data_IF_123426019951
#
_entry.id   IF_123426019951
#
_cell.length_a   1.000
_cell.length_b   1.000
_cell.length_c   1.000
_cell.angle_alpha   90.00
_cell.angle_beta   90.00
_cell.angle_gamma   90.00
#
_symmetry.space_group_name_H-M   'P 1'
#
loop_
_entity.id
_entity.type
_entity.pdbx_description
1 polymer ?
#
# COMPACT_ATOMS: atom_id res chain seq x y z
N UNK A 1 26.13 -13.41 6.56
CA UNK A 1 25.01 -12.75 7.01
C UNK A 1 24.44 -11.80 6.63
N UNK A 2 23.38 -11.56 5.76
CA UNK A 2 22.82 -10.33 5.31
C UNK A 2 22.49 -10.02 6.50
N UNK A 3 22.43 -8.10 6.55
CA UNK A 3 21.76 -7.27 7.41
C UNK A 3 20.95 -6.48 7.03
N UNK A 4 19.53 -6.37 7.65
CA UNK A 4 18.62 -5.77 7.25
C UNK A 4 18.47 -4.37 8.27
N UNK A 5 18.87 -2.99 7.91
CA UNK A 5 18.94 -1.97 8.94
C UNK A 5 17.65 -1.00 8.34
N UNK A 6 16.78 -1.01 9.73
CA UNK A 6 15.68 0.18 9.91
C UNK A 6 16.31 1.32 10.49
N UNK A 7 16.44 2.48 9.72
CA UNK A 7 16.74 3.98 9.36
C UNK A 7 15.76 4.70 10.02
N UNK A 8 15.73 5.07 11.80
CA UNK A 8 14.80 5.97 12.22
C UNK A 8 15.39 7.07 12.58
N UNK A 9 14.25 8.37 12.53
CA UNK A 9 14.53 9.31 12.89
C UNK A 9 13.21 9.86 14.24
N UNK A 10 13.94 11.67 14.68
CA UNK A 10 13.36 11.79 15.20
C UNK A 10 11.26 12.27 14.69
N UNK A 11 10.77 11.71 15.44
CA UNK A 11 9.11 11.40 15.43
C UNK A 11 8.83 10.75 14.50
N UNK A 12 9.66 9.25 14.26
CA UNK A 12 9.84 8.32 13.73
C UNK A 12 8.03 7.62 13.82
N UNK A 13 7.11 7.07 13.12
CA UNK A 13 6.10 6.71 12.96
C UNK A 13 6.20 4.79 13.52
N UNK A 14 5.40 4.50 14.80
CA UNK A 14 5.84 3.02 14.92
C UNK A 14 5.05 1.99 14.53
N UNK A 15 3.86 1.96 13.52
CA UNK A 15 3.85 1.45 12.70
C UNK A 15 4.20 1.09 11.52
N UNK A 16 5.04 2.13 10.59
CA UNK A 16 5.68 2.13 9.78
C UNK A 16 7.00 1.62 10.09
N UNK A 17 7.52 1.75 11.26
CA UNK A 17 8.63 0.51 11.90
C UNK A 17 8.16 -1.01 11.89
N UNK A 18 6.82 -0.76 12.88
CA UNK A 18 6.84 -2.66 13.63
C UNK A 18 6.64 -3.67 12.79
N UNK A 19 5.57 -2.42 11.64
CA UNK A 19 5.17 -3.95 10.45
C UNK A 19 6.24 -4.83 9.81
N UNK A 20 7.19 -3.96 9.17
CA UNK A 20 8.19 -4.02 8.39
C UNK A 20 9.57 -5.15 9.32
N UNK A 21 9.36 -4.36 10.17
CA UNK A 21 10.74 -4.75 11.36
C UNK A 21 10.31 -6.46 11.83
N UNK A 22 8.86 -6.52 11.99
CA UNK A 22 8.56 -7.71 12.72
C UNK A 22 8.79 -8.86 11.68
N UNK A 23 8.17 -8.31 10.02
CA UNK A 23 8.66 -9.39 9.28
C UNK A 23 9.80 -9.89 8.81
N UNK A 24 10.39 -8.73 8.65
CA UNK A 24 11.87 -9.07 8.66
C UNK A 24 12.56 -9.67 9.72
N UNK A 25 12.31 -9.69 11.06
CA UNK A 25 12.94 -10.48 12.41
C UNK A 25 12.41 -11.67 12.03
N UNK A 26 11.31 -12.17 11.71
CA UNK A 26 10.72 -13.47 11.75
C UNK A 26 11.49 -14.07 10.71
N UNK A 27 12.39 -13.66 9.69
CA UNK A 27 12.89 -14.50 9.06
C UNK A 27 14.01 -15.87 9.82
N UNK A 28 14.53 -14.94 11.00
CA UNK A 28 15.51 -15.23 11.66
C UNK A 28 14.77 -16.20 13.00
N UNK A 29 13.90 -15.80 13.48
CA UNK A 29 13.01 -16.39 14.34
C UNK A 29 12.28 -17.82 14.41
N UNK A 30 11.44 -17.50 12.61
CA UNK A 30 11.55 -19.16 12.67
C UNK A 30 12.68 -19.89 11.97
N UNK A 31 13.69 -19.55 11.97
CA UNK A 31 14.43 -20.12 11.17
C UNK A 31 14.74 -20.63 9.54
N UNK A 32 14.05 -19.43 8.88
CA UNK A 32 13.80 -19.49 7.61
C UNK A 32 15.03 -19.17 6.56
N UNK A 33 15.09 -17.95 7.42
CA UNK A 33 16.98 -17.78 6.34
C UNK A 33 17.85 -16.70 7.46
N UNK A 34 19.31 -17.10 7.61
CA UNK A 34 19.82 -16.22 8.00
C UNK A 34 19.83 -14.85 8.25
N UNK A 35 19.60 -13.99 9.15
CA UNK A 35 19.32 -12.20 8.82
C UNK A 35 19.85 -11.68 10.16
N UNK A 36 20.67 -10.53 10.05
CA UNK A 36 20.67 -9.74 10.96
C UNK A 36 19.66 -8.24 11.03
N UNK A 37 19.06 -8.28 11.79
CA UNK A 37 17.82 -7.14 11.98
C UNK A 37 18.38 -5.93 13.14
N UNK A 38 18.69 -4.97 12.00
CA UNK A 38 19.33 -3.62 13.71
C UNK A 38 18.48 -2.47 12.76
N UNK A 39 18.22 -1.44 13.89
CA UNK A 39 17.49 -0.54 14.06
C UNK A 39 18.90 0.73 13.84
N UNK A 40 18.83 1.80 13.58
CA UNK A 40 20.17 2.96 13.30
C UNK A 40 19.24 3.87 12.93
N UNK A 41 19.92 4.97 13.77
CA UNK A 41 19.51 6.50 14.14
C UNK A 41 21.29 7.13 14.28
N UNK A 42 20.84 8.73 13.96
CA UNK A 42 21.92 9.53 14.10
C UNK A 42 21.97 9.88 15.73
N UNK A 43 21.15 9.17 16.71
CA UNK A 43 21.41 9.64 18.03
C UNK A 43 20.93 7.69 18.53
N UNK A 44 21.54 7.48 19.83
CA UNK A 44 20.92 6.06 20.53
C UNK A 44 19.71 5.92 20.84
N UNK A 45 18.88 7.25 20.52
CA UNK A 45 17.49 7.31 21.44
C UNK A 45 17.12 8.20 20.80
N UNK A 46 15.52 7.65 19.95
CA UNK A 46 14.49 8.52 19.31
C UNK A 46 13.70 8.23 19.98
N UNK A 47 12.81 9.61 20.01
CA UNK A 47 11.01 9.34 20.57
C UNK A 47 9.95 9.26 19.00
N UNK A 48 9.08 8.34 18.90
CA UNK A 48 8.64 8.65 18.07
C UNK A 48 7.81 9.11 18.02
N UNK A 49 6.65 9.74 16.94
CA UNK A 49 5.59 10.68 17.11
C UNK A 49 4.46 9.79 17.73
N UNK A 50 4.32 8.79 18.05
CA UNK A 50 3.03 8.03 19.32
C UNK A 50 3.44 8.47 20.70
N UNK A 51 4.78 9.09 21.05
CA UNK A 51 5.25 9.03 22.43
C UNK A 51 5.99 7.98 23.00
N UNK A 52 5.98 6.96 22.19
CA UNK A 52 6.91 6.02 23.13
C UNK A 52 8.16 6.14 22.19
N UNK A 53 9.48 5.70 23.59
CA UNK A 53 10.82 6.47 23.70
C UNK A 53 11.29 4.96 22.66
N UNK A 54 11.92 4.65 21.62
CA UNK A 54 12.91 3.83 21.32
C UNK A 54 14.28 4.20 21.55
N UNK A 55 15.07 3.68 22.33
CA UNK A 55 16.54 3.50 22.83
C UNK A 55 17.33 2.46 22.63
N UNK A 56 18.72 2.13 23.17
CA UNK A 56 19.83 1.20 22.21
C UNK A 56 19.54 1.02 20.88
N UNK A 57 19.49 2.09 20.11
CA UNK A 57 19.66 2.56 18.64
C UNK A 57 21.14 2.24 18.20
N UNK A 58 21.48 1.18 17.30
CA UNK A 58 23.17 1.46 17.10
C UNK A 58 23.01 2.66 15.90
N UNK A 59 24.52 3.40 16.31
CA UNK A 59 24.83 4.69 15.47
C UNK A 59 24.74 4.09 14.02
N UNK A 60 24.51 5.32 13.30
CA UNK A 60 24.51 5.21 11.83
C UNK A 60 26.22 4.79 11.28
N UNK A 61 26.55 3.45 10.79
CA UNK A 61 27.61 2.87 10.32
C UNK A 61 28.07 3.41 9.04
N UNK A 62 29.59 3.42 9.26
CA UNK A 62 30.01 4.64 8.16
C UNK A 62 30.15 3.29 6.77
N UNK A 63 29.49 2.57 6.52
CA UNK A 63 29.57 1.26 5.39
C UNK A 63 28.67 0.62 5.89
N UNK A 64 28.11 0.05 4.60
CA UNK A 64 27.13 -0.73 4.37
C UNK A 64 27.56 -1.69 3.44
N UNK A 65 27.08 -3.43 3.67
CA UNK A 65 27.61 -4.54 2.99
C UNK A 65 27.00 -4.90 1.48
N UNK A 66 27.61 -4.72 0.41
CA UNK A 66 26.78 -5.40 -0.67
C UNK A 66 26.00 -6.32 -0.23
N UNK A 67 24.50 -6.14 -1.06
CA UNK A 67 23.27 -6.85 -0.24
C UNK A 67 22.60 -6.75 0.72
N UNK A 68 23.31 -5.64 1.61
CA UNK A 68 22.52 -5.09 2.45
C UNK A 68 21.43 -4.56 2.23
N UNK A 69 20.01 -4.69 3.28
CA UNK A 69 18.92 -3.77 2.53
C UNK A 69 18.46 -2.80 4.35
N UNK A 70 18.08 -1.36 3.66
CA UNK A 70 18.17 -0.47 4.18
C UNK A 70 16.65 0.02 4.11
N UNK A 71 16.00 -0.61 5.21
CA UNK A 71 14.12 0.45 5.45
C UNK A 71 14.72 1.72 6.15
N UNK A 72 14.60 2.80 5.86
CA UNK A 72 13.83 4.39 5.62
C UNK A 72 12.56 4.09 6.61
N UNK A 73 12.40 4.63 7.48
CA UNK A 73 10.96 4.69 8.22
C UNK A 73 10.80 5.64 8.32
N UNK A 74 9.08 5.97 8.20
CA UNK A 74 8.39 7.17 7.80
C UNK A 74 8.31 7.75 9.35
N UNK A 75 8.76 9.32 9.41
CA UNK A 75 8.17 9.96 10.69
C UNK A 75 7.25 10.81 10.24
N UNK A 76 7.14 11.84 11.30
CA UNK A 76 6.67 13.24 11.32
C UNK A 76 7.30 14.38 10.62
N UNK A 77 7.25 14.63 9.22
CA UNK A 77 8.06 15.84 8.68
C UNK A 77 7.75 17.15 9.59
N UNK A 78 9.26 17.30 9.68
CA UNK A 78 9.94 18.05 10.74
C UNK A 78 9.43 19.77 10.72
N UNK A 79 9.06 20.01 12.47
CA UNK A 79 8.99 21.30 12.31
C UNK A 79 9.39 22.40 13.15
N UNK A 80 10.58 21.64 13.69
CA UNK A 80 11.66 22.56 14.58
C UNK A 80 13.08 22.36 13.88
N UNK A 81 13.94 23.48 14.25
CA UNK A 81 15.37 23.22 13.53
C UNK A 81 15.91 22.43 13.81
N UNK A 82 15.98 22.07 15.10
CA UNK A 82 16.83 21.10 15.35
C UNK A 82 16.86 19.36 14.91
N UNK A 83 15.33 18.98 14.71
CA UNK A 83 15.53 17.75 13.73
C UNK A 83 15.44 17.95 12.15
N UNK A 84 15.39 19.48 11.92
CA UNK A 84 15.38 19.75 10.66
C UNK A 84 17.33 19.26 10.21
N UNK A 85 17.95 19.78 11.40
CA UNK A 85 19.20 19.80 11.37
C UNK A 85 20.13 18.02 11.54
N UNK A 86 19.20 17.23 12.08
CA UNK A 86 19.42 16.00 11.86
C UNK A 86 19.30 15.24 10.77
N UNK A 87 17.85 15.43 9.79
CA UNK A 87 18.00 15.11 8.83
C UNK A 87 18.36 15.61 8.03
N UNK A 88 18.95 16.49 7.62
CA UNK A 88 19.91 16.98 6.39
C UNK A 88 21.53 16.39 6.91
N UNK A 89 21.35 16.07 8.31
CA UNK A 89 22.83 14.81 8.44
C UNK A 89 22.78 13.77 7.65
N UNK A 90 21.78 13.11 8.25
CA UNK A 90 21.14 11.97 7.89
C UNK A 90 20.89 11.70 6.74
N UNK A 91 20.44 13.04 5.82
CA UNK A 91 20.24 12.67 4.19
C UNK A 91 22.04 12.27 3.58
N UNK A 92 22.78 13.58 4.54
CA UNK A 92 23.93 13.31 3.51
C UNK A 92 24.61 11.97 4.18
N UNK A 93 24.30 11.62 5.30
CA UNK A 93 25.14 10.21 5.41
C UNK A 93 24.11 9.25 4.21
N UNK A 94 23.46 9.16 4.06
CA UNK A 94 22.42 8.32 3.27
C UNK A 94 23.33 8.29 1.94
N UNK A 95 23.22 9.34 1.33
CA UNK A 95 23.71 9.23 0.21
C UNK A 95 25.35 9.35 -0.12
N UNK A 96 26.32 9.32 0.95
CA UNK A 96 27.30 8.79 1.12
C UNK A 96 27.49 7.33 1.03
N UNK A 97 26.78 6.60 2.08
CA UNK A 97 26.52 5.23 2.42
C UNK A 97 26.44 4.63 0.34
N UNK A 98 25.65 4.56 0.42
CA UNK A 98 24.42 4.57 -1.40
C UNK A 98 25.31 4.64 -2.01
N UNK A 99 26.40 5.46 -2.53
CA UNK A 99 27.61 5.68 -3.15
C UNK A 99 28.56 5.07 -2.91
N UNK A 100 29.28 4.55 -1.77
CA UNK A 100 29.71 3.18 -1.41
C UNK A 100 29.67 2.07 -1.34
N UNK A 101 28.42 1.63 -1.62
CA UNK A 101 27.66 0.50 -1.79
C UNK A 101 26.98 0.08 -3.27
N UNK A 102 27.58 0.29 -4.09
CA UNK A 102 26.62 -0.41 -5.32
C UNK A 102 25.93 -1.47 -5.17
N UNK A 103 24.66 -1.75 -5.39
CA UNK A 103 23.72 -2.84 -5.65
C UNK A 103 22.63 -2.52 -4.39
N UNK A 104 23.19 -1.62 -3.08
CA UNK A 104 22.31 -1.97 -2.04
C UNK A 104 20.80 -1.29 -2.66
N UNK A 105 19.75 -2.61 -1.92
CA UNK A 105 18.34 -2.08 -1.76
C UNK A 105 18.18 -1.65 -0.62
N UNK A 106 17.30 -0.42 -1.40
CA UNK A 106 16.80 0.99 -0.42
C UNK A 106 15.11 0.63 -0.53
N UNK A 107 14.47 0.55 0.41
CA UNK A 107 13.29 0.86 1.18
C UNK A 107 12.88 1.86 1.74
N UNK A 108 11.63 2.61 1.53
CA UNK A 108 11.15 3.56 2.37
C UNK A 108 9.70 3.60 3.16
N UNK A 109 9.27 3.84 3.44
CA UNK A 109 8.24 3.67 3.83
C UNK A 109 7.30 4.72 4.59
N UNK A 110 6.44 4.99 3.94
CA UNK A 110 5.26 6.20 4.16
C UNK A 110 6.42 7.84 3.82
N UNK A 111 6.47 8.27 4.91
CA UNK A 111 7.18 9.44 4.14
C UNK A 111 8.65 9.70 4.60
N UNK A 112 9.03 8.15 4.70
CA UNK A 112 10.91 7.99 5.07
C UNK A 112 11.18 7.80 3.47
N UNK A 113 10.13 7.96 2.25
CA UNK A 113 10.61 8.94 0.74
C UNK A 113 11.25 10.00 0.77
N UNK A 114 10.90 11.00 1.82
CA UNK A 114 11.19 12.38 1.67
C UNK A 114 13.15 12.57 2.08
N UNK A 115 13.17 11.13 3.15
CA UNK A 115 14.72 11.74 3.33
C UNK A 115 15.29 10.39 1.69
N UNK A 116 14.87 10.11 1.34
CA UNK A 116 15.55 9.46 -0.17
C UNK A 116 15.23 10.47 -1.15
N UNK A 117 14.85 11.20 -1.36
CA UNK A 117 14.40 12.39 -1.51
C UNK A 117 15.47 13.67 -1.68
N UNK A 118 15.88 13.92 0.05
CA UNK A 118 16.71 14.68 0.39
C UNK A 118 18.18 14.45 -0.28
N UNK A 119 18.43 12.92 0.45
CA UNK A 119 19.61 12.31 -0.50
C UNK A 119 19.80 12.02 -2.00
N UNK A 120 18.80 12.57 -2.47
CA UNK A 120 19.00 13.07 -3.75
C UNK A 120 18.88 11.48 -4.72
N UNK A 121 18.02 10.55 -3.59
CA UNK A 121 18.08 9.31 -4.22
C UNK A 121 17.00 8.73 -5.20
N UNK A 122 15.88 9.77 -5.12
CA UNK A 122 14.73 9.48 -5.98
C UNK A 122 14.53 10.03 -7.53
N UNK A 123 15.18 10.58 -7.79
CA UNK A 123 15.69 11.63 -8.87
C UNK A 123 15.94 10.97 -10.40
N UNK A 124 14.61 10.72 -11.15
CA UNK A 124 14.61 9.93 -12.23
C UNK A 124 14.00 9.24 -12.54
N UNK A 125 13.29 8.46 -11.02
CA UNK A 125 12.80 7.32 -10.58
C UNK A 125 11.33 7.56 -10.19
N UNK A 126 10.65 6.06 -10.38
CA UNK A 126 9.41 6.21 -9.82
C UNK A 126 9.31 5.81 -8.51
N UNK A 127 8.19 6.40 -7.93
CA UNK A 127 8.11 5.94 -6.01
C UNK A 127 6.77 6.76 -5.75
N UNK A 128 6.80 5.99 -4.97
CA UNK A 128 5.02 6.92 -3.90
C UNK A 128 5.64 7.19 -2.68
N UNK A 129 4.46 7.63 -2.20
CA UNK A 129 4.04 7.71 -0.62
C UNK A 129 3.04 7.81 0.26
N UNK A 130 2.80 7.97 1.08
CA UNK A 130 1.46 7.99 1.99
C UNK A 130 0.34 9.27 1.09
N UNK A 131 -0.70 9.13 0.92
CA UNK A 131 -1.51 9.38 -0.64
C UNK A 131 -1.65 11.03 -0.08
N UNK A 132 -1.53 11.49 1.27
CA UNK A 132 -1.50 12.83 1.86
C UNK A 132 -0.73 13.47 1.28
N UNK A 133 1.00 13.13 1.52
CA UNK A 133 1.98 13.45 1.22
C UNK A 133 2.51 13.82 -0.41
N UNK A 134 1.96 12.97 -1.36
CA UNK A 134 2.26 12.93 -3.00
C UNK A 134 2.44 14.11 -3.07
N UNK A 135 1.56 15.06 -3.45
CA UNK A 135 1.41 16.77 -3.74
C UNK A 135 3.04 17.41 -3.47
N UNK A 136 3.03 16.72 -1.89
CA UNK A 136 4.29 17.73 -1.24
C UNK A 136 5.45 16.86 -1.73
N UNK A 137 5.70 15.74 -1.49
CA UNK A 137 6.83 14.94 -2.29
C UNK A 137 7.32 15.65 -3.82
N UNK A 138 6.02 15.44 -4.56
CA UNK A 138 5.77 16.21 -5.79
C UNK A 138 6.84 17.34 -6.31
N UNK A 139 5.85 18.68 -5.34
CA UNK A 139 6.88 19.93 -5.62
C UNK A 139 8.11 19.89 -4.93
N UNK A 140 8.50 19.10 -3.61
CA UNK A 140 9.70 19.47 -2.62
C UNK A 140 10.68 18.46 -3.78
N UNK A 141 10.63 17.60 -4.42
CA UNK A 141 11.68 16.63 -5.29
C UNK A 141 11.04 16.61 -6.45
N UNK A 142 11.26 17.49 -7.58
CA UNK A 142 10.69 17.31 -9.20
C UNK A 142 11.60 16.43 -9.74
N UNK A 143 11.99 16.26 -9.79
CA UNK A 143 12.83 15.36 -10.54
C UNK A 143 12.72 13.75 -10.10
N UNK A 144 12.20 13.60 -8.96
CA UNK A 144 11.18 12.44 -9.15
C UNK A 144 9.98 12.15 -9.22
N UNK A 145 10.02 10.71 -9.91
CA UNK A 145 8.60 10.34 -11.02
C UNK A 145 7.56 10.05 -9.92
N UNK A 146 6.58 10.90 -9.08
CA UNK A 146 5.97 10.47 -8.05
C UNK A 146 4.12 9.85 -8.60
N UNK A 147 4.26 8.65 -8.15
CA UNK A 147 3.08 7.10 -8.92
C UNK A 147 2.32 8.11 -7.32
N UNK A 148 1.26 8.20 -7.59
CA UNK A 148 -0.16 8.16 -6.90
C UNK A 148 -0.72 6.57 -6.94
N UNK A 149 -2.06 6.38 -6.11
CA UNK A 149 -2.52 5.29 -6.15
C UNK A 149 -2.17 4.14 -5.97
N UNK A 150 -0.54 3.86 -5.54
CA UNK A 150 0.04 2.59 -5.26
C UNK A 150 0.35 2.51 -4.06
N UNK A 151 0.40 1.00 -3.61
CA UNK A 151 0.30 0.57 -1.91
C UNK A 151 2.42 0.80 -1.94
N UNK A 152 2.87 0.34 -2.93
CA UNK A 152 4.28 0.21 -3.32
C UNK A 152 4.45 0.45 -4.78
N UNK A 153 6.04 0.86 -4.62
CA UNK A 153 6.41 1.09 -6.16
C UNK A 153 8.22 0.28 -6.43
N UNK A 154 8.34 0.01 -7.41
CA UNK A 154 9.94 -0.81 -7.25
C UNK A 154 10.56 -0.17 -8.14
N UNK A 155 11.54 0.58 -8.64
CA UNK A 155 12.47 1.00 -9.36
C UNK A 155 13.56 0.93 -9.27
N UNK A 156 14.56 0.05 -9.99
CA UNK A 156 16.07 -0.04 -9.63
C UNK A 156 16.63 0.14 -8.56
N UNK A 157 16.39 -1.33 -7.31
CA UNK A 157 16.52 -1.19 -6.38
C UNK A 157 16.24 -0.41 -5.55
N UNK A 158 15.65 0.60 -5.77
CA UNK A 158 14.55 1.66 -4.72
C UNK A 158 13.19 1.31 -4.20
N UNK A 159 12.43 1.11 -3.19
CA UNK A 159 11.44 0.55 -3.14
C UNK A 159 10.68 1.69 -2.48
N UNK A 160 10.09 2.17 -2.86
CA UNK A 160 8.79 2.99 -1.74
C UNK A 160 7.22 2.36 -1.25
N UNK A 161 6.77 2.92 -0.56
CA UNK A 161 5.46 2.24 0.13
C UNK A 161 4.92 3.53 0.74
N UNK A 162 3.18 3.81 0.90
CA UNK A 162 2.71 4.42 1.17
C UNK A 162 2.60 4.15 2.38
N UNK A 163 2.96 3.56 3.72
CA UNK A 163 3.02 3.81 5.15
C UNK A 163 2.11 3.14 5.59
N UNK A 164 1.94 3.31 6.85
CA UNK A 164 0.71 2.34 7.76
C UNK A 164 1.11 0.92 7.98
N UNK A 165 0.01 0.39 7.07
CA UNK A 165 0.02 -1.11 6.92
C UNK A 165 0.63 -1.55 5.62
N UNK A 166 0.64 -0.89 4.66
CA UNK A 166 1.82 -0.81 2.90
C UNK A 166 3.23 -1.28 3.34
N UNK A 167 3.55 -0.70 4.90
CA UNK A 167 4.85 -1.58 4.97
C UNK A 167 5.19 -2.92 5.24
N UNK A 168 3.98 -3.33 5.31
CA UNK A 168 3.61 -4.75 5.84
C UNK A 168 4.14 -5.52 4.40
N UNK A 169 3.14 -5.11 3.87
CA UNK A 169 2.97 -5.81 2.40
C UNK A 169 4.66 -5.74 1.23
N UNK A 170 5.16 -4.44 1.97
CA UNK A 170 6.33 -4.22 0.72
C UNK A 170 7.35 -5.28 1.51
N UNK A 171 7.24 -5.61 2.67
CA UNK A 171 8.16 -6.51 3.22
C UNK A 171 8.34 -7.77 3.00
N UNK A 172 6.85 -8.07 3.29
CA UNK A 172 6.17 -9.58 2.67
C UNK A 172 6.60 -9.81 1.24
N UNK A 173 6.52 -8.41 0.14
CA UNK A 173 7.19 -8.57 -0.63
C UNK A 173 8.57 -9.05 -1.21
N UNK A 174 9.05 -7.94 -0.47
CA UNK A 174 10.78 -8.20 -0.47
C UNK A 174 11.58 -9.96 0.07
N UNK A 175 10.56 -9.99 0.84
CA UNK A 175 10.89 -11.51 1.58
C UNK A 175 10.84 -12.49 -0.05
N UNK A 176 9.24 -11.94 -0.09
CA UNK A 176 8.97 -13.18 -1.53
C UNK A 176 10.40 -12.78 -2.99
N UNK A 177 10.81 -11.36 -3.00
CA UNK A 177 11.81 -11.44 -3.89
C UNK A 177 13.02 -12.29 -3.54
N UNK A 178 13.70 -12.19 -2.52
CA UNK A 178 15.13 -12.71 -2.00
C UNK A 178 15.06 -14.07 -1.47
N UNK A 179 14.18 -14.80 -1.07
CA UNK A 179 14.17 -15.56 0.31
C UNK A 179 12.97 -16.55 -0.18
N UNK A 180 12.68 -16.10 -1.73
CA UNK A 180 11.15 -16.87 -2.16
C UNK A 180 9.82 -16.70 -2.04
N UNK A 181 8.88 -17.28 -2.47
CA UNK A 181 7.50 -17.17 -2.25
C UNK A 181 7.18 -18.19 -1.22
N UNK A 182 7.40 -19.12 -0.88
CA UNK A 182 7.68 -19.90 -0.28
C UNK A 182 7.45 -19.47 1.26
N UNK A 183 8.88 -19.06 1.89
CA UNK A 183 9.16 -18.76 2.89
C UNK A 183 8.05 -17.12 3.28
N UNK A 184 7.69 -16.28 2.45
CA UNK A 184 7.43 -15.03 2.25
C UNK A 184 5.18 -15.73 2.88
N UNK A 185 5.44 -16.85 2.42
CA UNK A 185 4.14 -17.28 2.81
C UNK A 185 3.94 -18.08 4.56
N UNK A 186 5.23 -18.71 4.72
CA UNK A 186 5.52 -18.93 6.22
C UNK A 186 5.48 -17.86 6.98
N UNK A 187 6.01 -16.81 6.91
CA UNK A 187 6.31 -15.63 7.94
C UNK A 187 4.66 -15.13 7.68
N UNK A 188 3.98 -14.78 6.73
CA UNK A 188 2.43 -14.39 6.89
C UNK A 188 1.47 -15.52 7.43
N UNK A 189 1.72 -16.40 7.33
CA UNK A 189 1.03 -17.86 7.86
C UNK A 189 0.92 -17.38 9.70
N UNK A 190 2.73 -17.00 10.13
CA UNK A 190 2.84 -17.11 11.06
C UNK A 190 2.12 -15.82 11.82
N UNK A 191 2.22 -14.14 10.96
CA UNK A 191 1.63 -13.59 11.67
C UNK A 191 0.00 -13.36 10.99
N UNK A 192 -0.37 -13.82 10.79
CA UNK A 192 -2.18 -13.97 10.51
C UNK A 192 -2.50 -12.87 9.87
N UNK A 193 -1.78 -12.73 8.45
CA UNK A 193 -1.48 -11.92 7.01
C UNK A 193 -2.35 -12.94 6.27
N UNK A 194 -3.34 -12.76 6.61
CA UNK A 194 -4.40 -13.38 5.16
C UNK A 194 -4.60 -12.85 3.66
N UNK A 195 -4.65 -11.87 3.81
CA UNK A 195 -4.30 -10.88 2.71
C UNK A 195 -3.04 -10.01 2.37
N UNK A 196 -2.80 -10.95 1.26
CA UNK A 196 -1.48 -9.82 0.54
C UNK A 196 -2.10 -9.11 -0.65
N UNK A 197 -1.24 -7.84 -0.36
CA UNK A 197 -1.93 -6.67 -1.53
C UNK A 197 -0.52 -6.59 -1.93
N UNK A 198 -0.91 -6.61 -3.52
CA UNK A 198 0.36 -5.81 -4.56
C UNK A 198 0.26 -4.14 -4.70
N UNK A 199 1.61 -4.63 -4.77
CA UNK A 199 2.22 -2.54 -5.41
C UNK A 199 0.93 -2.01 -6.07
N UNK A 200 0.77 -2.62 -7.54
CA UNK A 200 -0.42 -2.24 -7.97
C UNK A 200 -2.07 -2.10 -7.55
N UNK A 201 -2.16 -2.29 -6.09
CA UNK A 201 -3.21 -2.14 -5.44
C UNK A 201 -3.34 -0.55 -4.91
N UNK A 202 -4.78 -0.04 -5.02
CA UNK A 202 -5.04 1.41 -4.52
C UNK A 202 -4.70 1.61 -2.94
N UNK A 203 -4.25 2.56 -2.66
CA UNK A 203 -3.86 2.92 -1.02
C UNK A 203 -5.24 2.60 -0.40
N UNK A 204 -6.66 3.78 -1.01
CA UNK A 204 -7.60 3.32 -0.68
C UNK A 204 -8.76 3.15 -1.71
N UNK A 205 -9.44 2.57 -1.60
CA UNK A 205 -11.06 2.07 -2.56
C UNK A 205 -11.65 2.74 -2.26
N UNK A 206 -12.47 3.90 -2.92
CA UNK A 206 -13.91 4.16 -2.38
C UNK A 206 -15.01 2.96 -1.97
N UNK A 207 -14.68 1.49 -2.97
CA UNK A 207 -15.33 0.30 -2.35
C UNK A 207 -14.71 0.07 -0.87
N UNK A 208 -13.47 0.00 -0.71
CA UNK A 208 -12.99 -0.35 1.17
C UNK A 208 -13.02 1.11 1.97
N UNK A 209 -13.17 2.38 1.41
CA UNK A 209 -13.73 3.44 2.16
C UNK A 209 -15.72 2.82 3.11
N UNK A 210 -15.86 2.59 2.01
CA UNK A 210 -17.49 2.59 2.31
C UNK A 210 -17.52 1.14 3.16
N UNK A 211 -16.76 0.07 3.41
CA UNK A 211 -16.28 -0.75 4.65
C UNK A 211 -16.14 -0.46 5.59
N UNK A 212 -15.48 0.83 6.02
CA UNK A 212 -14.56 1.46 7.11
C UNK A 212 -16.19 1.73 8.40
N UNK A 213 -16.72 1.10 8.43
CA UNK A 213 -17.15 1.40 9.43
C UNK A 213 -17.89 -0.25 10.13
N UNK A 214 -18.54 -0.15 11.53
CA UNK A 214 -18.43 -1.28 12.33
C UNK A 214 -19.76 -1.69 12.33
N UNK A 215 -20.88 -0.95 11.54
CA UNK A 215 -22.35 -1.39 11.64
C UNK A 215 -22.20 -3.40 11.33
N UNK A 216 -22.87 -4.58 12.26
CA UNK A 216 -22.72 -5.48 11.54
C UNK A 216 -23.66 -5.91 10.60
N UNK A 217 -24.94 -5.67 10.42
CA UNK A 217 -25.87 -5.65 9.33
C UNK A 217 -25.64 -4.82 8.06
N UNK A 218 -24.71 -3.94 8.23
CA UNK A 218 -24.16 -3.00 7.04
C UNK A 218 -23.51 -4.12 6.38
N UNK A 219 -22.48 -4.72 6.82
CA UNK A 219 -21.48 -5.87 6.62
C UNK A 219 -22.13 -7.14 6.00
N UNK A 220 -22.92 -7.37 6.49
CA UNK A 220 -23.55 -8.36 6.25
C UNK A 220 -24.50 -8.15 4.59
N UNK A 221 -25.02 -7.19 4.49
CA UNK A 221 -25.58 -6.83 3.20
C UNK A 221 -24.27 -6.41 2.69
N UNK A 222 -22.99 -5.75 2.47
CA UNK A 222 -22.16 -5.61 1.74
C UNK A 222 -21.39 -7.11 1.46
N UNK A 223 -21.15 -7.92 2.35
CA UNK A 223 -21.06 -9.38 2.06
C UNK A 223 -21.82 -10.12 1.10
N UNK A 224 -22.83 -9.87 0.97
CA UNK A 224 -24.30 -10.69 0.14
C UNK A 224 -23.85 -9.80 -1.15
N UNK A 225 -23.80 -8.68 -1.11
CA UNK A 225 -23.57 -8.10 -2.56
C UNK A 225 -22.19 -8.42 -3.46
N UNK A 226 -21.19 -8.55 -2.49
CA UNK A 226 -19.92 -8.57 -2.86
C UNK A 226 -20.17 -10.29 -3.20
N UNK A 227 -20.67 -11.01 -2.76
CA UNK A 227 -20.43 -12.71 -3.91
C UNK A 227 -21.15 -12.94 -4.72
N UNK A 228 -22.47 -11.91 -4.75
CA UNK A 228 -23.08 -11.83 -5.81
C UNK A 228 -23.52 -10.75 -6.79
N UNK A 229 -22.11 -10.13 -7.13
CA UNK A 229 -21.67 -9.02 -8.04
C UNK A 229 -22.42 -9.78 -9.48
N UNK A 230 -22.25 -10.47 -10.03
CA UNK A 230 -22.81 -11.07 -11.38
C UNK A 230 -24.36 -11.87 -11.20
N UNK A 231 -25.24 -11.91 -9.97
CA UNK A 231 -26.49 -12.13 -10.28
C UNK A 231 -27.29 -10.82 -10.08
N UNK A 232 -28.57 -10.75 -10.77
CA UNK A 232 -29.70 -9.93 -10.46
C UNK A 232 -30.41 -9.86 -9.28
N UNK A 233 -30.44 -9.44 -8.39
CA UNK A 233 -31.28 -9.40 -6.81
C UNK A 233 -32.19 -7.81 -7.09
N UNK A 234 -32.73 -7.71 -6.05
CA UNK A 234 -33.81 -6.82 -5.73
C UNK A 234 -33.26 -6.29 -4.26
N UNK A 235 -32.83 -4.72 -4.31
CA UNK A 235 -32.40 -4.32 -2.49
C UNK A 235 -33.91 -5.34 -1.59
N UNK A 236 -34.97 -5.24 -1.83
CA UNK A 236 -35.89 -5.92 -1.07
C UNK A 236 -35.51 -6.68 -0.42
N UNK A 237 -35.05 -7.90 -1.99
CA UNK A 237 -35.00 -9.06 -1.49
C UNK A 237 -33.52 -9.58 -0.76
N UNK A 238 -32.73 -8.49 -0.62
CA UNK A 238 -31.65 -8.27 0.09
C UNK A 238 -32.17 -7.65 1.31
N UNK A 239 -32.96 -6.90 1.63
CA UNK A 239 -33.32 -6.44 2.93
C UNK A 239 -34.48 -7.46 3.55
N UNK A 240 -34.57 -8.17 3.22
CA UNK A 240 -35.67 -9.64 3.40
C UNK A 240 -34.78 -11.05 3.92
N UNK A 241 -33.50 -11.22 3.38
CA UNK A 241 -32.54 -11.99 3.99
C UNK A 241 -32.06 -11.73 5.24
N UNK A 242 -31.97 -10.68 6.04
CA UNK A 242 -31.84 -10.11 6.85
C UNK A 242 -33.27 -9.62 8.07
N UNK A 243 -34.49 -9.68 7.58
CA UNK A 243 -35.63 -10.05 8.25
C UNK A 243 -35.55 -8.01 8.45
N UNK A 244 -35.36 -7.17 7.73
CA UNK A 244 -35.31 -5.88 7.76
C UNK A 244 -36.19 -5.35 6.63
N UNK A 245 -36.90 -4.23 6.74
CA UNK A 245 -36.98 -3.75 5.93
C UNK A 245 -36.00 -2.74 4.76
N UNK A 246 -36.17 -2.81 3.49
CA UNK A 246 -34.95 -1.62 2.72
C UNK A 246 -35.36 -0.32 3.22
N UNK A 247 -36.06 0.01 3.48
CA UNK A 247 -36.28 1.68 3.83
C UNK A 247 -35.10 1.71 5.42
N UNK A 248 -35.16 0.63 6.22
CA UNK A 248 -34.40 0.47 7.58
C UNK A 248 -33.16 0.42 6.82
N UNK A 249 -32.76 -0.62 5.96
CA UNK A 249 -31.77 -1.23 5.61
C UNK A 249 -30.60 0.00 4.92
N UNK A 250 -32.06 1.01 3.69
CA UNK A 250 -31.07 1.42 3.07
C UNK A 250 -30.61 2.90 3.48
N UNK A 251 -31.36 3.38 5.15
CA UNK A 251 -31.01 4.12 6.10
C UNK A 251 -29.32 4.20 6.71
N UNK A 252 -29.35 2.77 7.08
CA UNK A 252 -28.36 2.26 7.63
C UNK A 252 -26.88 2.73 7.11
N UNK A 253 -27.31 1.82 5.91
CA UNK A 253 -26.57 1.90 4.77
C UNK A 253 -25.59 3.42 4.72
N UNK A 254 -26.37 4.14 4.38
CA UNK A 254 -25.99 5.56 4.25
C UNK A 254 -25.97 6.55 5.43
N UNK A 255 -25.97 6.07 6.37
CA UNK A 255 -25.43 6.48 7.85
C UNK A 255 -24.24 6.13 7.83
N UNK A 256 -23.85 5.16 7.56
CA UNK A 256 -22.28 4.08 8.45
C UNK A 256 -21.52 4.09 7.12
N UNK A 257 -22.01 4.18 5.75
CA UNK A 257 -21.51 4.29 4.30
C UNK A 257 -20.93 5.45 3.59
N UNK A 258 -21.71 6.64 3.99
CA UNK A 258 -21.78 7.67 3.05
C UNK A 258 -22.65 7.46 1.07
N UNK A 259 -23.03 6.39 1.12
CA UNK A 259 -23.63 6.06 -0.02
C UNK A 259 -24.68 4.97 -0.13
N UNK A 260 -25.62 5.21 -1.39
CA UNK A 260 -26.63 4.37 -1.35
C UNK A 260 -26.46 2.84 -1.70
N UNK A 261 -26.86 2.10 -1.33
CA UNK A 261 -26.76 0.35 -2.06
C UNK A 261 -26.46 0.41 -3.12
N UNK A 262 -27.41 1.21 -4.11
CA UNK A 262 -27.34 1.06 -5.58
C UNK A 262 -25.68 1.58 -5.82
N UNK A 263 -25.20 2.55 -5.57
CA UNK A 263 -23.70 2.93 -5.88
C UNK A 263 -22.63 1.86 -5.61
N UNK A 264 -22.90 1.64 -4.43
CA UNK A 264 -21.54 0.60 -3.61
C UNK A 264 -22.36 -0.28 -4.79
N UNK A 265 -22.97 -0.82 -5.24
CA UNK A 265 -23.65 -2.12 -5.56
C UNK A 265 -22.63 -1.69 -7.13
N UNK A 266 -23.14 -0.81 -7.83
CA UNK A 266 -22.47 -0.41 -9.04
C UNK A 266 -20.96 0.11 -9.28
N UNK A 267 -20.58 0.44 -8.12
CA UNK A 267 -18.76 0.80 -7.43
C UNK A 267 -18.27 -0.97 -7.49
N UNK A 268 -18.73 -1.82 -7.39
CA UNK A 268 -18.06 -3.19 -6.99
C UNK A 268 -18.31 -3.65 -8.10
N UNK A 269 -19.30 -3.87 -8.78
CA UNK A 269 -19.70 -3.93 -10.38
C UNK A 269 -18.55 -3.78 -11.55
N UNK A 270 -17.86 -2.89 -10.91
CA UNK A 270 -17.27 -1.73 -11.86
C UNK A 270 -15.72 -2.35 -11.32
N UNK A 271 -15.62 -2.05 -10.55
CA UNK A 271 -14.17 -3.05 -9.94
C UNK A 271 -13.95 -4.32 -10.44
N UNK A 272 -14.97 -5.08 -10.33
CA UNK A 272 -15.22 -6.19 -10.82
C UNK A 272 -14.18 -6.75 -12.62
N UNK A 273 -15.44 -5.27 -13.46
CA UNK A 273 -15.08 -5.29 -14.50
C UNK A 273 -13.40 -5.12 -15.02
N UNK A 274 -13.00 -4.06 -14.19
CA UNK A 274 -11.52 -4.00 -14.46
C UNK A 274 -10.88 -5.27 -14.16
N UNK A 275 -11.04 -5.88 -13.03
CA UNK A 275 -10.21 -7.01 -12.93
C UNK A 275 -10.61 -8.23 -13.79
N UNK A 276 -11.34 -8.25 -14.29
CA UNK A 276 -11.50 -9.35 -15.48
C UNK A 276 -11.26 -8.35 -17.32
N UNK A 277 -11.21 -6.85 -17.08
CA UNK A 277 -10.48 -6.31 -18.38
C UNK A 277 -9.25 -6.43 -18.59
N UNK A 278 -8.23 -6.53 -17.20
CA UNK A 278 -6.89 -7.01 -17.06
C UNK A 278 -6.51 -8.48 -17.17
N UNK A 279 -7.01 -9.40 -16.60
CA UNK A 279 -7.20 -11.06 -15.87
C UNK A 279 -7.55 -11.74 -17.34
N UNK A 280 -8.62 -11.29 -17.78
CA UNK A 280 -8.96 -12.48 -19.15
C UNK A 280 -9.24 -11.75 -20.59
N UNK A 281 -9.27 -12.76 -21.12
CA UNK A 281 -9.53 -12.17 -23.02
C UNK A 281 -11.03 -12.32 -23.21
N UNK A 282 -11.71 -12.33 -22.00
CA UNK A 282 -13.18 -12.24 -22.45
C UNK A 282 -13.79 -10.42 -23.27
N UNK A 283 -14.46 -10.55 -24.11
CA UNK A 283 -14.82 -9.36 -24.77
C UNK A 283 -15.90 -8.45 -23.81
N UNK A 284 -16.72 -7.72 -24.30
CA UNK A 284 -17.09 -6.38 -23.46
C UNK A 284 -18.45 -6.81 -22.92
N UNK A 285 -19.11 -7.73 -23.47
CA UNK A 285 -20.32 -8.49 -23.52
C UNK A 285 -20.50 -9.16 -22.44
N UNK A 286 -19.23 -10.37 -22.35
CA UNK A 286 -19.26 -11.31 -21.76
C UNK A 286 -19.21 -10.32 -20.08
N UNK A 287 -18.13 -9.56 -20.30
CA UNK A 287 -17.80 -8.52 -18.97
C UNK A 287 -18.78 -8.24 -18.41
N UNK A 288 -19.70 -7.48 -19.19
CA UNK A 288 -21.16 -7.05 -18.98
C UNK A 288 -21.60 -7.91 -18.22
N UNK A 289 -22.01 -9.10 -18.73
CA UNK A 289 -22.98 -10.61 -18.17
C UNK A 289 -22.30 -10.89 -17.29
N UNK A 290 -20.93 -10.86 -16.90
CA UNK A 290 -20.50 -11.54 -15.56
C UNK A 290 -20.32 -10.96 -14.41
N UNK A 291 -20.89 -9.14 -14.79
CA UNK A 291 -20.62 -7.94 -13.72
C UNK A 291 -22.01 -7.60 -13.61
N UNK A 292 -23.49 -9.02 -13.60
CA UNK A 292 -24.74 -8.33 -13.46
C UNK A 292 -25.32 -7.58 -14.20
N UNK A 293 -25.20 -7.14 -15.26
CA UNK A 293 -25.73 -6.38 -16.51
C UNK A 293 -26.45 -6.97 -17.34
N UNK A 294 -27.37 -6.44 -17.16
CA UNK A 294 -27.98 -7.18 -18.42
C UNK A 294 -28.29 -6.83 -19.86
N UNK A 295 -27.41 -5.49 -20.56
CA UNK A 295 -26.98 -5.18 -21.59
C UNK A 295 -25.18 -4.53 -21.62
N UNK A 296 -24.75 -4.70 -22.30
CA UNK A 296 -23.43 -4.00 -22.81
C UNK A 296 -23.48 -2.90 -22.84
N UNK A 297 -24.66 -2.02 -23.00
CA UNK A 297 -25.14 -0.58 -23.01
C UNK A 297 -25.39 -0.18 -21.32
N UNK A 298 -26.11 -1.21 -21.16
CA UNK A 298 -25.89 -1.03 -19.26
C UNK A 298 -24.91 -0.31 -18.55
N UNK A 299 -23.94 -1.71 -18.86
CA UNK A 299 -22.52 -1.53 -18.67
C UNK A 299 -22.23 -0.48 -18.83
N UNK A 300 -21.81 0.12 -20.11
CA UNK A 300 -21.33 1.14 -20.32
C UNK A 300 -21.34 2.82 -19.88
N UNK A 301 -23.10 2.69 -19.57
CA UNK A 301 -23.52 4.14 -18.87
C UNK A 301 -22.71 3.80 -17.35
N UNK A 302 -22.99 2.46 -16.76
CA UNK A 302 -22.55 2.16 -15.48
C UNK A 302 -20.96 2.59 -15.17
N UNK A 303 -20.12 2.31 -16.34
CA UNK A 303 -18.36 2.19 -16.30
C UNK A 303 -17.97 3.74 -16.75
N UNK A 304 -19.08 5.07 -17.27
CA UNK A 304 -19.11 6.30 -17.73
C UNK A 304 -18.81 7.02 -16.20
N UNK A 305 -19.66 6.48 -15.31
CA UNK A 305 -19.88 6.84 -13.89
C UNK A 305 -18.66 6.80 -13.03
N UNK A 306 -18.08 6.02 -13.01
CA UNK A 306 -16.66 5.87 -12.67
C UNK A 306 -15.42 5.45 -12.95
N UNK A 307 -15.39 5.83 -14.56
CA UNK A 307 -14.14 5.64 -15.28
C UNK A 307 -13.99 6.50 -16.28
N UNK A 308 -12.97 7.52 -16.59
CA UNK A 308 -13.03 8.68 -17.56
C UNK A 308 -12.79 8.44 -18.88
N UNK A 309 -12.19 6.79 -18.80
CA UNK A 309 -11.90 6.05 -20.27
C UNK A 309 -12.71 5.23 -20.73
N UNK A 310 -13.01 4.80 -22.06
CA UNK A 310 -13.72 3.24 -21.78
C UNK A 310 -13.29 2.40 -22.04
N UNK A 311 -13.98 1.32 -21.91
CA UNK A 311 -13.82 -0.42 -21.13
C UNK A 311 -12.61 -0.95 -22.29
N UNK A 312 -12.81 -0.73 -23.36
CA UNK A 312 -11.79 -1.27 -24.44
C UNK A 312 -10.91 -0.23 -24.55
N UNK A 313 -10.37 0.86 -24.33
CA UNK A 313 -9.36 1.59 -23.93
C UNK A 313 -8.58 1.82 -23.27
N UNK A 314 -9.24 1.03 -21.91
CA UNK A 314 -9.13 1.00 -20.71
C UNK A 314 -8.07 -0.49 -20.93
N UNK A 315 -8.73 -1.13 -21.60
CA UNK A 315 -7.78 -2.71 -21.72
C UNK A 315 -6.80 -2.42 -22.81
N UNK A 316 -6.48 -1.46 -23.80
CA UNK A 316 -5.66 -1.58 -24.41
C UNK A 316 -4.40 -0.29 -23.59
N UNK A 317 -4.98 0.41 -22.71
CA UNK A 317 -3.84 0.89 -22.12
C UNK A 317 -2.98 -0.48 -21.61
N UNK A 318 -3.29 -0.57 -20.83
CA UNK A 318 -2.44 -2.09 -19.88
C UNK A 318 -1.52 -3.02 -21.18
N UNK A 319 -2.28 -3.34 -22.25
CA UNK A 319 -1.50 -4.41 -22.75
C UNK A 319 -0.34 -3.19 -23.77
N UNK A 320 -0.34 -1.72 -23.60
CA UNK A 320 0.84 -0.84 -23.71
C UNK A 320 1.96 -0.48 -23.00
N UNK A 321 1.35 -0.61 -21.78
CA UNK A 321 1.82 -0.54 -20.07
C UNK A 321 3.03 -1.66 -19.70
N UNK A 322 2.44 -2.85 -20.51
CA UNK A 322 2.96 -4.17 -20.47
C UNK A 322 4.18 -4.64 -21.45
N UNK A 323 4.29 -3.43 -22.82
CA UNK A 323 5.55 -3.92 -23.73
C UNK A 323 6.39 -2.94 -23.95
#
# INVERSE_FOLDING_TARGET
MRTIWFLLLPGTHILDLGGPLQIMASLEELQLAPVNVRCIAARQQVSSFQGVTLSGLHQLPDRLAPQDLLFVVGNKLSATPADTAILTATARWLAQVVRQTPDIQLCSICTGAFLLGEAGLLDGRQCTTHHRYVDLLRTRYPAAKVLENRLFVEDDGVFTSAGVSSGTDLALHIVSLQFGKVVANQVAQELVIYRRRAGEDVQLRAADLARNHIHPLVHAAQDYMDAHLGTNFSFEQLASQFNVSYRHLARLFRDNTGQTLQNYLRAQRIDLARELLRGSHLNVEQIAERCGYGSSHAFRLAWRQEMPQPPLQFRHALANEGA
#
